data_IF_007372100323
#
_entry.id   IF_007372100323
#
_cell.length_a   1.000
_cell.length_b   1.000
_cell.length_c   1.000
_cell.angle_alpha   90.00
_cell.angle_beta   90.00
_cell.angle_gamma   90.00
#
_symmetry.space_group_name_H-M   'P 1'
#
loop_
_entity.id
_entity.type
_entity.pdbx_description
1 polymer ?
#
# COMPACT_ATOMS: atom_id res chain seq x y z
N UNK A 1 -20.13 16.87 -20.44
CA UNK A 1 -20.00 15.24 -20.68
C UNK A 1 -19.67 14.49 -21.23
N UNK A 2 -18.87 14.24 -22.56
CA UNK A 2 -18.50 13.90 -23.40
C UNK A 2 -19.07 12.19 -23.30
N UNK A 3 -19.57 11.47 -24.48
CA UNK A 3 -20.29 10.41 -24.55
C UNK A 3 -19.31 9.31 -24.26
N UNK A 4 -17.91 9.54 -24.86
CA UNK A 4 -16.91 8.96 -24.60
C UNK A 4 -16.12 9.07 -23.13
N UNK A 5 -16.27 10.02 -22.88
CA UNK A 5 -15.79 10.04 -21.12
C UNK A 5 -16.91 9.72 -20.08
N UNK A 6 -18.08 9.45 -20.45
CA UNK A 6 -18.99 8.59 -19.65
C UNK A 6 -18.36 7.01 -19.50
N UNK A 7 -18.35 6.49 -21.20
CA UNK A 7 -17.94 5.37 -21.62
C UNK A 7 -16.43 4.81 -20.66
N UNK A 8 -15.83 5.67 -20.55
CA UNK A 8 -14.55 5.86 -20.28
C UNK A 8 -14.54 5.44 -18.57
N UNK A 9 -15.23 6.77 -17.80
CA UNK A 9 -15.39 6.70 -15.94
C UNK A 9 -15.95 5.29 -15.85
N UNK A 10 -17.11 4.66 -17.05
CA UNK A 10 -17.87 3.19 -17.03
C UNK A 10 -16.81 1.99 -16.54
N UNK A 11 -16.00 1.93 -17.10
CA UNK A 11 -14.50 1.08 -17.22
C UNK A 11 -13.43 1.22 -15.90
N UNK A 12 -13.68 2.51 -15.43
CA UNK A 12 -13.16 2.83 -13.90
C UNK A 12 -13.77 2.49 -12.68
N UNK A 13 -13.33 1.12 -12.57
CA UNK A 13 -14.11 -0.10 -11.48
C UNK A 13 -13.17 0.26 -10.03
N UNK A 14 -11.52 0.26 -10.44
CA UNK A 14 -10.60 0.52 -9.68
C UNK A 14 -10.37 -0.74 -9.81
N UNK A 15 -10.35 -2.09 -10.01
CA UNK A 15 -9.68 -3.26 -10.69
C UNK A 15 -8.97 -2.94 -11.81
N UNK A 16 -9.01 -2.01 -12.27
CA UNK A 16 -8.16 -2.25 -14.43
C UNK A 16 -6.80 -1.01 -13.60
N UNK A 17 -6.09 -1.11 -14.26
CA UNK A 17 -5.05 0.05 -14.06
C UNK A 17 -5.36 1.07 -15.58
N UNK A 18 -4.56 1.98 -15.32
CA UNK A 18 -5.01 3.44 -16.69
C UNK A 18 -4.37 3.06 -18.36
N UNK A 19 -3.56 1.85 -17.88
CA UNK A 19 -3.08 1.79 -19.70
C UNK A 19 -4.16 0.45 -19.87
N UNK A 20 -4.76 -0.10 -18.70
CA UNK A 20 -5.86 -0.90 -19.36
C UNK A 20 -7.22 -0.80 -19.73
N UNK A 21 -7.48 0.52 -19.07
CA UNK A 21 -8.61 1.32 -19.58
C UNK A 21 -8.00 2.40 -21.03
N UNK A 22 -7.67 2.38 -20.91
CA UNK A 22 -6.61 3.37 -21.76
C UNK A 22 -6.53 2.21 -23.18
N UNK A 23 -6.44 1.21 -22.88
CA UNK A 23 -6.02 0.63 -23.81
C UNK A 23 -7.22 -0.27 -24.66
N UNK A 24 -8.90 -0.59 -23.75
CA UNK A 24 -10.08 -0.97 -23.99
C UNK A 24 -10.34 -0.11 -24.85
N UNK A 25 -10.27 1.48 -24.23
CA UNK A 25 -11.15 2.77 -24.92
C UNK A 25 -10.41 3.18 -26.70
N UNK A 26 -9.01 2.95 -26.46
CA UNK A 26 -8.19 2.92 -27.28
C UNK A 26 -9.32 3.31 -29.21
N UNK A 27 -10.02 2.13 -29.62
CA UNK A 27 -10.83 2.40 -30.74
C UNK A 27 -12.02 3.12 -30.25
N UNK A 28 -11.85 4.24 -29.40
CA UNK A 28 -12.92 5.52 -29.11
C UNK A 28 -12.50 6.96 -29.11
N UNK A 29 -10.54 6.43 -29.60
CA UNK A 29 -10.14 8.08 -29.21
C UNK A 29 -9.88 8.37 -28.10
N UNK A 30 -9.89 7.48 -26.84
CA UNK A 30 -9.52 8.35 -25.24
C UNK A 30 -8.25 7.88 -25.15
N UNK A 31 -7.47 9.06 -24.46
CA UNK A 31 -6.53 9.07 -24.41
C UNK A 31 -5.81 9.63 -22.74
N UNK A 32 -4.97 9.79 -22.42
CA UNK A 32 -4.62 10.31 -20.79
C UNK A 32 -5.05 11.56 -20.67
N UNK A 33 -5.32 12.36 -21.61
CA UNK A 33 -5.77 14.15 -20.98
C UNK A 33 -7.27 13.51 -20.53
N UNK A 34 -8.06 12.96 -21.08
CA UNK A 34 -9.41 12.37 -20.98
C UNK A 34 -9.86 11.91 -19.07
N UNK A 35 -8.44 11.00 -19.51
CA UNK A 35 -8.30 10.57 -17.35
C UNK A 35 -8.50 11.45 -16.61
N UNK A 36 -7.34 12.58 -17.23
CA UNK A 36 -6.46 13.45 -16.61
C UNK A 36 -8.42 14.44 -16.08
N UNK A 37 -8.88 14.87 -17.27
CA UNK A 37 -10.04 15.43 -16.93
C UNK A 37 -11.27 15.16 -16.21
N UNK A 38 -11.58 13.58 -15.74
CA UNK A 38 -12.18 12.84 -15.01
C UNK A 38 -11.77 13.06 -13.72
N UNK A 39 -10.42 12.78 -13.42
CA UNK A 39 -9.79 13.44 -12.35
C UNK A 39 -9.73 14.95 -11.81
N UNK A 40 -9.59 15.42 -12.74
CA UNK A 40 -10.02 16.97 -12.56
C UNK A 40 -11.17 17.37 -12.02
N UNK A 41 -12.46 16.68 -12.34
CA UNK A 41 -14.00 16.45 -12.45
C UNK A 41 -13.63 16.08 -11.02
N UNK A 42 -13.36 15.05 -10.46
CA UNK A 42 -13.48 14.82 -9.27
C UNK A 42 -14.26 13.10 -9.65
N UNK A 43 -14.29 12.68 -10.57
CA UNK A 43 -15.39 11.46 -11.19
C UNK A 43 -14.64 10.16 -10.41
N UNK A 44 -13.34 10.21 -10.65
CA UNK A 44 -12.34 8.94 -10.33
C UNK A 44 -11.43 9.82 -9.63
N UNK A 45 -10.87 8.85 -8.81
CA UNK A 45 -9.61 9.13 -8.02
C UNK A 45 -8.18 8.00 -7.88
N UNK A 46 -7.39 8.34 -7.63
CA UNK A 46 -5.96 7.34 -7.95
C UNK A 46 -5.93 6.76 -7.06
N UNK A 47 -6.62 5.66 -7.27
CA UNK A 47 -6.06 4.31 -6.19
C UNK A 47 -4.44 3.26 -6.24
N UNK A 48 -3.83 4.06 -5.58
CA UNK A 48 -2.20 3.30 -5.55
C UNK A 48 -2.00 4.92 -6.15
N UNK A 49 -1.03 5.28 -5.27
CA UNK A 49 -0.56 6.74 -5.70
C UNK A 49 0.66 6.47 -6.67
N UNK A 50 0.36 7.12 -8.19
CA UNK A 50 1.92 7.68 -8.62
C UNK A 50 1.10 8.94 -9.36
N UNK A 51 0.63 10.07 -8.63
CA UNK A 51 0.53 11.38 -8.86
C UNK A 51 2.37 11.54 -9.13
N UNK A 52 2.81 12.06 -10.51
CA UNK A 52 3.27 12.64 -11.09
C UNK A 52 3.39 14.52 -10.51
N UNK A 53 5.05 14.58 -9.37
CA UNK A 53 5.30 15.66 -8.54
C UNK A 53 4.82 16.94 -9.33
N UNK A 54 3.44 17.46 -8.58
CA UNK A 54 3.93 18.89 -8.65
C UNK A 54 4.71 19.61 -7.60
N UNK A 55 5.39 20.97 -7.90
CA UNK A 55 6.22 21.64 -7.10
C UNK A 55 5.91 22.12 -5.62
N UNK A 56 7.29 22.17 -4.23
CA UNK A 56 6.70 22.21 -3.17
C UNK A 56 5.76 23.46 -2.42
N UNK A 57 4.47 22.76 -1.96
CA UNK A 57 4.43 23.89 -0.97
C UNK A 57 3.25 22.94 -0.08
N UNK A 58 3.82 22.84 1.35
CA UNK A 58 3.22 22.86 2.68
C UNK A 58 1.83 22.14 2.56
N UNK A 59 1.91 21.26 4.01
CA UNK A 59 1.01 20.90 5.12
C UNK A 59 -0.24 19.43 4.95
N UNK A 60 0.05 18.49 5.49
CA UNK A 60 -0.91 17.74 6.34
C UNK A 60 -1.65 16.87 5.77
N UNK A 61 -1.67 15.25 6.17
CA UNK A 61 -2.85 14.51 6.61
C UNK A 61 -3.20 13.51 5.42
N UNK A 62 -3.17 12.44 5.95
CA UNK A 62 -4.20 11.12 6.37
C UNK A 62 -4.54 10.52 5.40
N UNK A 63 -3.81 9.01 5.06
CA UNK A 63 -4.90 7.88 5.34
C UNK A 63 -5.59 7.31 3.88
N UNK A 64 -4.75 6.25 3.19
CA UNK A 64 -4.74 5.17 2.74
C UNK A 64 -6.14 4.23 2.12
N UNK A 65 -6.53 2.77 1.44
CA UNK A 65 -5.47 2.18 1.03
C UNK A 65 -5.81 1.35 -0.09
N UNK A 66 -4.53 0.62 -0.71
CA UNK A 66 -4.83 -0.99 -1.00
C UNK A 66 -3.56 -1.53 -1.81
N UNK A 67 -2.82 -1.76 -1.33
CA UNK A 67 -2.85 -3.54 -2.18
C UNK A 67 -2.56 -3.31 -4.33
N UNK A 68 -1.46 -4.30 -4.39
CA UNK A 68 -1.11 -5.45 -4.50
C UNK A 68 0.49 -5.69 -5.20
N UNK A 69 1.06 -6.60 -4.73
CA UNK A 69 2.64 -6.79 -5.45
C UNK A 69 2.79 -7.14 -6.75
N UNK A 70 4.15 -6.39 -7.32
CA UNK A 70 5.67 -7.04 -6.93
C UNK A 70 6.43 -6.53 -7.52
N UNK A 71 7.27 -5.89 -6.58
CA UNK A 71 8.84 -5.78 -6.69
C UNK A 71 9.36 -5.24 -5.20
N UNK A 72 10.40 -5.74 -5.10
CA UNK A 72 10.73 -4.97 -3.56
C UNK A 72 11.81 -3.65 -4.06
N UNK A 73 10.85 -2.79 -4.76
CA UNK A 73 11.68 -1.25 -4.78
C UNK A 73 11.47 -0.95 -3.28
N UNK A 74 12.76 -1.06 -2.37
CA UNK A 74 12.66 -0.21 -1.20
C UNK A 74 12.20 0.90 -1.28
N UNK A 75 11.00 1.46 -0.09
CA UNK A 75 10.88 2.41 -0.66
C UNK A 75 11.94 3.83 0.29
N UNK A 76 12.68 4.25 -0.93
CA UNK A 76 13.26 5.56 0.11
C UNK A 76 12.69 6.33 0.80
N UNK A 77 11.16 6.53 1.16
CA UNK A 77 10.47 7.31 1.30
C UNK A 77 10.04 6.85 3.27
N UNK A 78 10.22 7.25 4.39
CA UNK A 78 10.27 6.75 5.40
C UNK A 78 8.43 6.39 5.57
N UNK A 79 7.72 7.23 5.35
CA UNK A 79 6.48 7.35 5.18
C UNK A 79 6.02 5.88 4.39
N UNK A 80 6.35 5.68 3.38
CA UNK A 80 6.57 4.27 2.23
C UNK A 80 6.56 3.22 3.34
N UNK A 81 7.95 3.30 3.82
CA UNK A 81 8.18 2.03 4.53
C UNK A 81 7.48 1.74 6.03
N UNK A 82 7.10 3.29 6.55
CA UNK A 82 6.38 2.53 7.90
C UNK A 82 4.93 2.17 7.38
N UNK A 83 4.04 2.25 6.10
CA UNK A 83 2.94 2.20 5.46
C UNK A 83 3.23 0.58 4.97
N UNK A 84 4.39 0.35 4.45
CA UNK A 84 4.83 -1.07 4.23
C UNK A 84 4.97 -1.84 5.41
N UNK A 85 5.06 -1.92 6.32
CA UNK A 85 5.87 -2.56 7.59
C UNK A 85 4.39 -2.41 8.07
N UNK A 86 3.67 -2.04 8.58
CA UNK A 86 2.65 -1.63 9.23
C UNK A 86 1.61 -2.60 8.53
N UNK A 87 1.00 -2.39 7.32
CA UNK A 87 0.28 -3.47 6.84
C UNK A 87 1.01 -4.75 6.96
N UNK A 88 2.20 -5.17 6.86
CA UNK A 88 3.04 -6.71 6.97
C UNK A 88 2.78 -6.88 8.74
N UNK A 89 2.94 -5.97 9.46
CA UNK A 89 3.21 -6.53 10.85
C UNK A 89 1.54 -7.01 11.24
N UNK A 90 0.39 -5.88 10.22
CA UNK A 90 -1.25 -6.14 11.22
C UNK A 90 -1.40 -7.77 10.37
N UNK A 91 -0.99 -7.88 9.19
CA UNK A 91 -1.02 -9.23 8.59
C UNK A 91 -0.50 -10.82 9.23
N UNK A 92 0.95 -10.09 9.58
CA UNK A 92 1.28 -11.61 10.25
C UNK A 92 0.70 -11.45 11.90
N UNK A 93 0.49 -10.19 12.38
CA UNK A 93 -0.04 -10.63 13.80
C UNK A 93 -1.65 -11.03 13.68
N UNK A 94 -2.83 -10.83 12.97
CA UNK A 94 -3.94 -11.59 12.78
C UNK A 94 -3.62 -13.04 12.49
N UNK A 95 -2.40 -13.57 12.18
CA UNK A 95 -2.41 -15.56 11.50
C UNK A 95 -2.05 -15.41 13.21
N UNK A 96 -1.43 -14.80 14.03
CA UNK A 96 -0.93 -15.09 15.71
C UNK A 96 -2.24 -15.44 16.47
N UNK A 97 -3.61 -15.03 16.28
CA UNK A 97 -4.69 -15.29 16.70
C UNK A 97 -4.67 -15.11 18.16
N UNK A 98 -5.21 -15.31 19.22
CA UNK A 98 -5.49 -14.69 20.82
C UNK A 98 -4.00 -14.09 21.08
N UNK A 99 -3.12 -15.19 20.75
CA UNK A 99 -1.37 -14.83 21.27
C UNK A 99 -1.13 -13.40 20.31
N UNK A 100 -1.35 -13.63 19.74
CA UNK A 100 -1.49 -11.92 18.34
C UNK A 100 -2.30 -10.69 18.65
N UNK A 101 -3.09 -10.52 19.89
CA UNK A 101 -3.99 -9.82 20.07
C UNK A 101 -3.55 -8.61 21.05
N UNK A 102 -2.24 -8.82 21.55
CA UNK A 102 -1.38 -7.66 22.67
C UNK A 102 -0.13 -7.21 21.48
N UNK A 103 0.09 -8.30 20.87
CA UNK A 103 1.41 -7.59 19.77
C UNK A 103 0.19 -7.10 18.64
N UNK A 104 -1.19 -7.22 18.30
CA UNK A 104 -1.72 -6.42 17.53
C UNK A 104 -2.08 -4.95 18.12
N UNK A 105 -2.73 -4.64 19.10
CA UNK A 105 -2.52 -3.20 20.02
C UNK A 105 -1.25 -2.44 20.01
N UNK A 106 -0.28 -3.23 20.46
CA UNK A 106 1.20 -3.10 19.90
C UNK A 106 1.84 -2.35 18.91
N UNK A 107 0.89 -2.97 17.77
CA UNK A 107 1.39 -2.68 16.38
C UNK A 107 0.05 -1.23 15.74
N UNK A 108 -0.59 -1.31 16.23
CA UNK A 108 -1.93 -0.14 16.24
C UNK A 108 -1.48 1.40 17.11
N UNK A 109 -0.75 1.34 18.03
CA UNK A 109 -0.44 2.17 19.06
C UNK A 109 1.02 2.86 18.52
N UNK A 110 1.64 1.73 17.33
CA UNK A 110 2.55 2.58 16.66
C UNK A 110 2.34 2.91 15.77
N UNK A 111 2.94 4.71 15.85
CA UNK A 111 2.60 5.64 14.92
C UNK A 111 3.55 6.05 13.85
N UNK A 112 4.93 5.11 14.08
CA UNK A 112 5.68 5.76 13.46
C UNK A 112 6.96 4.65 13.12
N UNK A 113 7.73 4.93 12.31
CA UNK A 113 8.53 3.83 11.13
C UNK A 113 9.66 3.26 12.83
N UNK A 114 10.07 4.21 13.70
CA UNK A 114 10.93 3.70 15.15
C UNK A 114 10.23 2.57 15.32
N UNK A 115 8.83 3.57 16.13
CA UNK A 115 8.10 2.24 17.10
C UNK A 115 7.80 0.69 16.36
N UNK A 116 7.80 0.38 14.95
CA UNK A 116 7.47 -0.39 14.65
C UNK A 116 8.63 -1.37 14.76
N UNK A 117 10.10 -0.75 14.57
CA UNK A 117 11.16 -1.44 15.05
C UNK A 117 11.63 -1.87 15.93
N UNK A 118 10.91 -0.95 17.26
CA UNK A 118 11.05 -1.86 18.84
C UNK A 118 10.30 -2.81 18.59
N UNK A 119 9.36 -3.26 18.29
CA UNK A 119 8.20 -4.14 18.09
C UNK A 119 8.61 -5.38 17.22
N UNK A 120 9.58 -5.18 16.59
CA UNK A 120 10.15 -6.11 15.52
C UNK A 120 10.82 -7.80 16.74
N UNK A 121 11.51 -7.30 17.24
CA UNK A 121 11.93 -8.14 17.82
C UNK A 121 10.81 -9.27 18.87
N UNK A 122 9.59 -8.62 19.26
CA UNK A 122 8.45 -9.54 19.56
C UNK A 122 7.52 -9.80 18.86
N UNK A 123 7.44 -9.25 17.41
CA UNK A 123 6.94 -10.28 16.39
C UNK A 123 8.17 -11.05 16.33
N UNK A 124 8.69 -10.52 16.19
CA UNK A 124 10.23 -11.97 15.64
C UNK A 124 9.56 -13.20 16.72
N UNK A 125 9.55 -13.39 18.02
CA UNK A 125 9.91 -14.12 19.09
C UNK A 125 8.34 -14.81 18.80
N UNK A 126 6.89 -14.26 18.57
CA UNK A 126 5.73 -14.29 18.68
C UNK A 126 5.15 -15.39 17.27
N UNK A 127 6.23 -14.95 16.28
CA UNK A 127 6.11 -15.65 14.69
C UNK A 127 6.78 -17.10 14.91
N UNK A 128 7.93 -17.29 15.49
CA UNK A 128 8.73 -18.67 15.73
C UNK A 128 7.63 -19.35 16.63
N UNK A 129 7.34 -18.86 17.60
CA UNK A 129 6.20 -19.72 19.02
C UNK A 129 4.80 -19.98 17.63
N UNK A 130 4.77 -19.54 16.99
CA UNK A 130 3.40 -19.85 16.18
C UNK A 130 3.45 -20.41 14.93
N UNK A 131 4.43 -20.16 14.31
CA UNK A 131 4.24 -20.73 12.89
C UNK A 131 5.98 -22.05 12.47
N UNK A 132 6.62 -22.09 13.63
CA UNK A 132 7.47 -22.91 13.85
C UNK A 132 8.97 -22.09 13.52
N UNK A 133 10.11 -22.66 13.59
CA UNK A 133 11.25 -22.30 13.29
C UNK A 133 11.49 -22.05 11.69
N UNK A 134 10.67 -22.80 10.75
CA UNK A 134 10.94 -22.38 9.26
C UNK A 134 10.36 -21.37 8.99
N UNK A 135 9.13 -21.15 9.18
CA UNK A 135 7.91 -20.12 8.71
C UNK A 135 8.07 -18.85 9.28
N UNK A 136 8.62 -18.80 10.81
CA UNK A 136 8.14 -18.00 11.16
C UNK A 136 9.55 -17.15 11.21
N UNK A 137 10.97 -17.63 11.16
CA UNK A 137 11.75 -16.74 10.65
C UNK A 137 11.98 -16.29 9.07
N UNK A 138 11.18 -16.76 8.09
CA UNK A 138 11.16 -16.45 7.20
C UNK A 138 10.40 -15.31 6.93
N UNK A 139 9.06 -15.36 7.80
CA UNK A 139 8.15 -13.91 7.91
C UNK A 139 8.50 -12.94 8.60
N UNK A 140 9.28 -13.67 9.58
CA UNK A 140 10.40 -12.15 10.30
C UNK A 140 11.16 -11.64 9.85
N UNK A 141 11.60 -12.35 8.74
CA UNK A 141 12.97 -11.96 8.24
C UNK A 141 12.07 -10.95 6.86
N UNK A 142 11.42 -11.13 6.40
CA UNK A 142 10.35 -10.38 5.32
C UNK A 142 10.09 -8.85 6.42
N UNK A 143 9.42 -8.51 7.51
CA UNK A 143 9.12 -7.74 8.33
C UNK A 143 10.30 -7.02 8.61
N UNK A 144 11.08 -7.87 9.10
CA UNK A 144 12.57 -6.58 8.94
C UNK A 144 13.50 -6.41 7.82
N UNK A 145 12.83 -7.04 6.73
CA UNK A 145 13.43 -6.13 5.46
C UNK A 145 12.78 -4.73 5.00
N UNK A 146 11.25 -4.79 5.53
CA UNK A 146 10.05 -3.88 5.26
C UNK A 146 10.55 -2.74 6.11
N UNK A 147 11.22 -3.05 7.49
CA UNK A 147 11.41 -2.17 8.46
C UNK A 147 12.68 -1.29 8.55
N UNK A 148 13.83 -2.12 7.55
CA UNK A 148 15.17 -1.78 7.58
C UNK A 148 15.23 -1.13 6.07
N UNK A 149 14.97 -1.29 5.21
CA UNK A 149 14.88 -1.49 3.76
C UNK A 149 15.98 -1.78 3.24
N UNK A 150 16.84 -2.69 3.81
CA UNK A 150 17.49 -3.93 3.60
C UNK A 150 16.88 -4.69 2.41
N UNK A 151 17.50 -4.29 1.10
CA UNK A 151 17.08 -5.00 -0.30
C UNK A 151 18.32 -6.13 -0.60
#
# INVERSE_FOLDING_TARGET
MSPKLRTLLLLCDGHRSDAEVLGTTHGMGATPADLHELLTLGLIEPVGGMRPPPAPAKLAAQSAPEALSFAPTIPNDTAQRYQVAYRLATQLTSELGLRGVRLQLAVEAAMTLQDLQQLEPRLHEALLATHGPAKGADKARELGRALHGQG
#
